data_IF_218968422398
#
_entry.id   IF_218968422398
#
_cell.length_a   1.000
_cell.length_b   1.000
_cell.length_c   1.000
_cell.angle_alpha   90.00
_cell.angle_beta   90.00
_cell.angle_gamma   90.00
#
_symmetry.space_group_name_H-M   'P 1'
#
loop_
_entity.id
_entity.type
_entity.pdbx_description
1 polymer ?
#
# COMPACT_ATOMS: atom_id res chain seq x y z
N UNK A 1 -19.09 -18.99 24.06
CA UNK A 1 -17.46 -18.21 24.36
C UNK A 1 -17.68 -16.46 23.90
N UNK A 2 -16.90 -16.20 24.88
CA UNK A 2 -17.17 -14.45 25.03
C UNK A 2 -16.18 -13.94 23.51
N UNK A 3 -16.62 -12.90 22.71
CA UNK A 3 -15.90 -13.06 21.52
C UNK A 3 -14.77 -11.77 21.79
N UNK A 4 -13.58 -12.33 22.27
CA UNK A 4 -12.47 -11.57 23.31
C UNK A 4 -11.83 -11.02 22.64
N UNK A 5 -11.58 -9.44 21.93
CA UNK A 5 -10.49 -8.94 21.57
C UNK A 5 -9.63 -8.44 23.02
N UNK A 6 -9.66 -9.08 23.83
CA UNK A 6 -8.66 -8.89 25.12
C UNK A 6 -7.35 -9.35 25.32
N UNK A 7 -7.23 -9.96 24.37
CA UNK A 7 -5.37 -10.47 24.52
C UNK A 7 -4.73 -9.38 23.29
N UNK A 8 -5.51 -8.96 23.12
CA UNK A 8 -4.78 -7.11 22.07
C UNK A 8 -4.37 -5.99 23.05
N UNK A 9 -5.14 -6.41 24.23
CA UNK A 9 -4.75 -5.64 25.25
C UNK A 9 -3.96 -6.64 26.72
N UNK A 10 -4.04 -7.76 26.92
CA UNK A 10 -3.77 -8.65 27.33
C UNK A 10 -2.34 -9.53 27.16
N UNK A 11 -2.07 -10.19 26.22
CA UNK A 11 -0.47 -10.56 25.56
C UNK A 11 0.32 -9.58 25.78
N UNK A 12 1.40 -10.50 25.98
CA UNK A 12 2.63 -9.58 25.99
C UNK A 12 3.56 -8.97 24.14
N UNK A 13 3.53 -8.26 24.25
CA UNK A 13 3.32 -6.86 23.50
C UNK A 13 4.59 -8.03 21.92
N UNK A 14 5.40 -8.44 22.83
CA UNK A 14 6.27 -9.14 21.10
C UNK A 14 5.49 -10.19 21.03
N UNK A 15 5.24 -11.24 21.47
CA UNK A 15 4.51 -12.28 21.13
C UNK A 15 3.19 -11.53 20.18
N UNK A 16 2.59 -10.58 20.46
CA UNK A 16 1.40 -10.08 19.88
C UNK A 16 1.43 -9.84 18.43
N UNK A 17 2.81 -8.72 18.60
CA UNK A 17 3.44 -8.53 17.50
C UNK A 17 3.71 -9.21 16.04
N UNK A 18 4.44 -10.10 16.81
CA UNK A 18 5.41 -11.58 15.60
C UNK A 18 3.84 -11.90 15.07
N UNK A 19 2.47 -12.38 15.87
CA UNK A 19 1.20 -13.29 15.83
C UNK A 19 0.52 -11.97 14.68
N UNK A 20 0.80 -10.74 14.63
CA UNK A 20 -0.02 -10.22 13.65
C UNK A 20 0.24 -9.33 12.71
N UNK A 21 2.22 -9.42 12.61
CA UNK A 21 2.64 -8.74 11.65
C UNK A 21 3.69 -9.93 10.72
N UNK A 22 3.58 -11.21 11.22
CA UNK A 22 3.90 -12.30 10.11
C UNK A 22 2.91 -12.53 8.97
N UNK A 23 1.56 -12.71 9.40
CA UNK A 23 0.91 -13.08 8.52
C UNK A 23 0.53 -11.67 7.41
N UNK A 24 0.74 -10.63 8.02
CA UNK A 24 0.74 -9.48 7.52
C UNK A 24 1.63 -9.11 6.34
N UNK A 25 3.10 -9.61 6.82
CA UNK A 25 3.69 -9.39 5.81
C UNK A 25 4.16 -10.48 5.02
N UNK A 26 3.81 -12.01 5.15
CA UNK A 26 3.21 -12.74 4.19
C UNK A 26 1.83 -12.22 3.03
N UNK A 27 1.43 -11.77 3.99
CA UNK A 27 0.14 -11.26 2.81
C UNK A 27 0.92 -10.22 1.99
N UNK A 28 1.61 -9.68 1.88
CA UNK A 28 2.65 -8.65 1.22
C UNK A 28 3.13 -9.36 -0.32
N UNK A 29 4.04 -10.22 0.55
CA UNK A 29 4.52 -10.87 -0.39
C UNK A 29 4.14 -12.05 -1.24
N UNK A 30 2.93 -12.83 -0.89
CA UNK A 30 1.87 -13.24 -1.58
C UNK A 30 1.41 -11.95 -2.73
N UNK A 31 0.79 -11.13 -2.16
CA UNK A 31 0.18 -10.10 -3.02
C UNK A 31 0.94 -9.62 -4.24
N UNK A 32 2.55 -9.23 -4.13
CA UNK A 32 3.38 -9.04 -4.91
C UNK A 32 3.86 -10.42 -5.94
N UNK A 33 4.39 -11.54 -5.05
CA UNK A 33 4.42 -12.94 -6.02
C UNK A 33 3.28 -12.94 -7.39
N UNK A 34 2.11 -12.58 -6.99
CA UNK A 34 0.55 -13.26 -7.65
C UNK A 34 0.77 -12.18 -8.98
N UNK A 35 1.08 -10.83 -8.39
CA UNK A 35 1.22 -9.59 -9.63
C UNK A 35 2.56 -10.24 -10.69
N UNK A 36 3.07 -10.43 -10.25
CA UNK A 36 4.58 -11.29 -10.78
C UNK A 36 4.08 -12.24 -11.73
N UNK A 37 3.54 -12.90 -11.33
CA UNK A 37 3.06 -14.40 -11.74
C UNK A 37 1.85 -13.98 -13.01
N UNK A 38 1.06 -13.56 -12.85
CA UNK A 38 -0.03 -12.29 -13.57
C UNK A 38 1.03 -12.02 -14.81
N UNK A 39 1.71 -10.96 -14.51
CA UNK A 39 2.79 -10.57 -15.95
C UNK A 39 3.61 -11.50 -16.82
N UNK A 40 4.08 -12.86 -16.22
CA UNK A 40 4.31 -13.87 -16.77
C UNK A 40 3.27 -14.02 -17.56
N UNK A 41 2.48 -14.77 -17.50
CA UNK A 41 1.31 -15.11 -18.09
C UNK A 41 1.27 -14.49 -19.05
N UNK A 42 0.58 -13.02 -19.28
CA UNK A 42 0.62 -12.22 -20.29
C UNK A 42 1.88 -12.61 -21.25
N UNK A 43 2.99 -12.00 -20.51
CA UNK A 43 4.37 -11.85 -21.17
C UNK A 43 4.33 -12.83 -22.25
N UNK A 44 3.98 -14.12 -22.36
CA UNK A 44 4.13 -15.21 -22.32
C UNK A 44 3.03 -15.48 -23.77
N UNK A 45 2.09 -14.79 -24.06
CA UNK A 45 1.12 -14.54 -25.15
C UNK A 45 1.54 -15.52 -26.31
N UNK A 46 1.05 -15.58 -27.42
CA UNK A 46 1.29 -16.26 -28.50
C UNK A 46 1.71 -15.58 -29.49
N UNK A 47 0.72 -14.44 -29.15
CA UNK A 47 0.45 -13.40 -29.98
C UNK A 47 -0.11 -12.00 -29.12
N UNK A 48 1.40 -11.07 -29.24
CA UNK A 48 1.18 -9.69 -28.76
C UNK A 48 1.30 -9.60 -27.72
N UNK A 49 1.95 -10.64 -26.73
CA UNK A 49 2.08 -10.79 -25.19
C UNK A 49 3.30 -9.23 -25.14
N UNK A 50 4.12 -9.38 -25.35
CA UNK A 50 5.29 -7.52 -25.64
C UNK A 50 4.29 -6.51 -25.62
N UNK A 51 2.96 -6.04 -26.32
CA UNK A 51 2.17 -5.37 -26.58
C UNK A 51 1.15 -5.36 -25.74
N UNK A 52 0.70 -6.21 -25.15
CA UNK A 52 -0.22 -6.93 -24.03
C UNK A 52 0.51 -6.20 -22.70
N UNK A 53 1.77 -6.60 -22.81
CA UNK A 53 2.43 -6.45 -21.00
C UNK A 53 2.76 -5.47 -20.96
N UNK A 54 2.98 -4.58 -22.20
CA UNK A 54 3.03 -2.56 -22.52
C UNK A 54 2.07 -1.91 -21.89
N UNK A 55 0.63 -2.68 -22.91
CA UNK A 55 -0.60 -2.03 -22.20
C UNK A 55 -1.51 -2.37 -20.92
N UNK A 56 -0.82 -3.81 -20.23
CA UNK A 56 -1.16 -3.84 -19.09
C UNK A 56 -0.26 -2.42 -18.11
N UNK A 57 0.92 -2.56 -18.70
CA UNK A 57 1.58 -1.19 -17.63
C UNK A 57 1.32 -0.02 -17.29
N UNK A 58 0.35 0.32 -18.93
CA UNK A 58 -0.34 1.53 -19.29
C UNK A 58 -1.83 1.60 -17.89
N UNK A 59 -2.30 0.05 -17.35
CA UNK A 59 -3.48 0.15 -16.84
C UNK A 59 -3.18 0.29 -15.55
N UNK A 60 -1.82 0.33 -14.88
CA UNK A 60 -1.20 0.17 -13.41
C UNK A 60 -1.10 1.44 -13.03
N UNK A 61 -1.54 2.64 -13.61
CA UNK A 61 -1.24 3.53 -12.65
C UNK A 61 -2.80 4.34 -12.37
N UNK A 62 -3.62 3.51 -13.22
CA UNK A 62 -5.21 3.63 -13.39
C UNK A 62 -5.70 2.19 -11.85
N UNK A 63 -4.92 1.43 -11.89
CA UNK A 63 -5.19 0.42 -10.81
C UNK A 63 -5.01 0.93 -9.46
N UNK A 64 -3.92 1.75 -9.31
CA UNK A 64 -3.26 2.25 -7.93
C UNK A 64 -4.21 3.13 -7.54
N UNK A 65 -4.47 4.27 -8.39
CA UNK A 65 -5.66 5.02 -8.23
C UNK A 65 -7.12 4.24 -7.21
N UNK A 66 -7.66 3.18 -7.84
CA UNK A 66 -9.30 2.73 -7.77
C UNK A 66 -8.40 2.20 -6.35
N UNK A 67 -6.85 1.35 -6.11
CA UNK A 67 -6.52 0.94 -4.28
C UNK A 67 -6.31 1.60 -3.51
N UNK A 68 -6.55 3.63 -4.18
CA UNK A 68 -5.93 4.39 -3.53
C UNK A 68 -7.62 4.72 -2.84
N UNK A 69 -8.45 4.56 -3.06
CA UNK A 69 -9.90 4.55 -3.05
C UNK A 69 -9.89 3.72 -1.99
N UNK A 70 -10.39 2.44 -2.21
CA UNK A 70 -10.34 1.93 -1.19
C UNK A 70 -9.30 2.06 0.25
N UNK A 71 -7.57 2.38 0.22
CA UNK A 71 -7.08 2.99 0.93
C UNK A 71 -7.69 4.17 1.79
N UNK A 72 -8.22 4.86 1.20
CA UNK A 72 -8.87 6.07 1.86
C UNK A 72 -9.99 5.82 2.68
N UNK A 73 -10.83 4.65 2.33
CA UNK A 73 -11.99 4.08 3.39
C UNK A 73 -11.59 3.32 4.39
N UNK A 74 -10.58 2.45 4.20
CA UNK A 74 -10.02 1.10 5.02
C UNK A 74 -8.98 1.80 6.03
N UNK A 75 -7.80 2.54 6.02
CA UNK A 75 -6.61 3.30 6.17
C UNK A 75 -7.15 3.75 7.41
N UNK A 76 -8.41 4.81 7.40
CA UNK A 76 -9.41 5.53 8.07
C UNK A 76 -10.60 4.87 9.01
N UNK A 77 -11.06 4.10 8.48
CA UNK A 77 -11.86 3.35 9.25
C UNK A 77 -11.72 2.26 10.10
N UNK A 78 -11.12 1.44 9.59
CA UNK A 78 -10.25 0.61 10.24
C UNK A 78 -9.62 0.84 11.74
N UNK A 79 -8.88 1.47 11.64
CA UNK A 79 -7.87 1.90 13.34
C UNK A 79 -9.35 2.63 13.92
N UNK A 80 -9.93 3.33 13.64
CA UNK A 80 -11.02 4.04 14.21
C UNK A 80 -12.22 2.62 14.65
N UNK A 81 -12.60 1.88 14.04
CA UNK A 81 -13.09 0.79 14.44
C UNK A 81 -12.70 -0.21 15.80
N UNK A 82 -11.31 -0.26 15.82
CA UNK A 82 -10.25 -0.23 17.02
C UNK A 82 -10.31 0.00 17.87
N UNK A 83 -10.28 1.50 17.87
CA UNK A 83 -10.35 2.30 18.72
C UNK A 83 -11.23 2.14 19.74
N UNK A 84 -13.18 2.25 18.92
CA UNK A 84 -13.88 2.02 19.34
C UNK A 84 -14.05 0.95 20.30
N UNK A 85 -13.46 -0.64 19.90
CA UNK A 85 -13.30 -1.66 20.33
C UNK A 85 -12.73 -1.49 21.67
N UNK A 86 -11.46 -0.69 21.44
CA UNK A 86 -10.63 -1.07 22.86
C UNK A 86 -10.98 0.00 24.18
N UNK A 87 -12.30 0.98 23.48
CA UNK A 87 -13.16 1.74 24.54
C UNK A 87 -14.17 1.05 25.07
N UNK A 88 -14.64 -0.38 24.51
CA UNK A 88 -15.52 -0.93 24.71
C UNK A 88 -16.78 -0.85 24.04
N UNK A 89 -16.93 0.36 23.29
CA UNK A 89 -17.44 0.74 22.32
C UNK A 89 -17.90 -0.32 21.07
N UNK A 90 -18.17 -1.65 20.82
CA UNK A 90 -18.40 -2.41 19.78
C UNK A 90 -19.74 -2.28 18.58
N UNK A 91 -20.48 -1.62 19.60
CA UNK A 91 -21.72 -1.15 18.37
C UNK A 91 -21.29 -0.06 17.48
N UNK A 92 -20.73 1.28 17.97
CA UNK A 92 -19.93 1.81 17.41
C UNK A 92 -18.74 1.93 16.53
N UNK A 93 -18.20 0.64 16.57
CA UNK A 93 -17.31 0.08 15.86
C UNK A 93 -17.90 -0.45 15.00
N UNK A 94 -19.11 -1.51 15.08
CA UNK A 94 -20.00 -1.58 13.88
C UNK A 94 -20.90 -0.99 12.99
N UNK A 95 -20.53 0.24 14.05
CA UNK A 95 -21.20 1.49 12.65
C UNK A 95 -20.11 2.04 11.80
N UNK A 96 -19.17 1.96 12.50
CA UNK A 96 -17.81 2.48 11.52
C UNK A 96 -17.48 1.65 9.88
N UNK A 97 -18.02 0.22 10.55
CA UNK A 97 -17.55 -0.65 9.93
C UNK A 97 -18.81 -0.44 8.47
N UNK A 98 -20.01 -0.46 9.01
CA UNK A 98 -21.53 -0.83 7.92
C UNK A 98 -21.33 0.80 6.89
N UNK A 99 -20.91 1.90 7.50
CA UNK A 99 -20.88 2.91 7.44
C UNK A 99 -19.80 3.02 5.95
N UNK A 100 -19.03 2.28 6.55
CA UNK A 100 -17.73 2.30 5.39
C UNK A 100 -17.79 1.64 4.41
N UNK A 101 -18.40 0.30 4.68
CA UNK A 101 -18.76 -0.89 3.81
C UNK A 101 -20.27 0.43 2.81
N UNK A 102 -21.14 0.87 2.60
CA UNK A 102 -22.00 1.66 1.74
C UNK A 102 -20.73 2.32 1.31
N UNK A 103 -20.14 3.21 1.82
CA UNK A 103 -19.14 3.98 1.30
C UNK A 103 -18.51 3.23 0.26
N UNK A 104 -17.63 2.47 0.50
CA UNK A 104 -16.71 1.56 -0.11
C UNK A 104 -17.99 1.24 -2.12
N UNK A 105 -18.84 0.79 -1.56
CA UNK A 105 -19.85 0.54 -3.02
C UNK A 105 -20.26 1.75 -3.27
N UNK A 106 -20.53 2.99 -2.88
CA UNK A 106 -20.56 4.55 -3.58
C UNK A 106 -19.74 4.61 -4.47
N UNK A 107 -18.18 4.22 -4.26
CA UNK A 107 -17.17 4.80 -4.43
C UNK A 107 -16.66 4.01 -5.60
N UNK A 108 -17.10 2.23 -5.45
CA UNK A 108 -16.94 1.36 -6.71
C UNK A 108 -17.81 1.79 -7.80
N UNK A 109 -18.88 1.98 -7.10
CA UNK A 109 -19.80 2.81 -8.45
C UNK A 109 -19.69 3.62 -9.72
N UNK A 110 -19.36 4.93 -8.84
CA UNK A 110 -18.54 6.11 -9.37
C UNK A 110 -17.37 6.11 -10.30
N UNK A 111 -16.48 4.78 -9.00
CA UNK A 111 -15.44 4.79 -10.27
C UNK A 111 -15.38 3.56 -11.61
N UNK A 112 -16.02 2.58 -11.17
CA UNK A 112 -16.92 1.92 -12.48
C UNK A 112 -17.55 2.98 -13.45
N UNK A 113 -17.92 3.71 -13.21
CA UNK A 113 -18.99 4.33 -14.13
C UNK A 113 -18.17 5.59 -14.97
N UNK A 114 -17.22 5.90 -14.14
CA UNK A 114 -15.76 7.02 -14.53
C UNK A 114 -14.93 6.25 -15.30
N UNK A 115 -14.42 4.76 -14.83
CA UNK A 115 -13.69 3.75 -15.84
C UNK A 115 -14.44 3.53 -17.08
N UNK A 116 -15.78 3.52 -17.29
CA UNK A 116 -16.57 2.53 -18.57
C UNK A 116 -16.42 3.62 -19.48
N UNK A 117 -16.59 5.46 -19.13
CA UNK A 117 -17.15 6.71 -19.76
C UNK A 117 -15.46 6.81 -20.03
N UNK A 118 -14.52 6.85 -19.78
CA UNK A 118 -13.44 7.35 -20.00
C UNK A 118 -12.56 6.89 -19.84
N UNK A 119 -12.36 5.61 -20.20
CA UNK A 119 -11.53 4.36 -20.75
C UNK A 119 -10.24 4.65 -21.11
N UNK A 120 -10.81 5.03 -22.52
CA UNK A 120 -9.82 5.30 -23.89
C UNK A 120 -9.06 6.47 -23.06
N UNK A 121 -9.98 7.66 -22.87
CA UNK A 121 -9.22 9.07 -23.04
C UNK A 121 -8.25 8.92 -21.97
N UNK A 122 -8.69 7.93 -20.36
CA UNK A 122 -7.42 7.87 -19.57
C UNK A 122 -5.98 6.93 -19.91
N UNK A 123 -6.55 5.99 -20.47
CA UNK A 123 -5.57 4.97 -21.11
C UNK A 123 -4.67 6.03 -22.11
N UNK A 124 -4.80 6.92 -23.07
CA UNK A 124 -4.45 7.73 -24.14
C UNK A 124 -3.43 8.42 -23.28
N UNK A 125 -4.40 9.04 -22.15
CA UNK A 125 -3.17 10.18 -21.16
C UNK A 125 -2.53 9.75 -20.37
N UNK A 126 -2.45 8.28 -19.74
CA UNK A 126 -1.37 7.74 -19.21
C UNK A 126 -0.41 6.89 -20.08
N UNK A 127 -0.29 7.06 -21.57
CA UNK A 127 0.58 7.28 -22.39
C UNK A 127 0.29 5.82 -23.21
N UNK A 128 -0.78 5.33 -23.22
CA UNK A 128 -1.37 4.06 -24.55
C UNK A 128 -0.91 5.05 -25.51
N UNK A 129 -0.67 3.47 -26.74
CA UNK A 129 -0.26 3.88 -28.33
C UNK A 129 -1.06 3.25 -28.72
N UNK A 130 -1.17 3.63 -30.28
CA UNK A 130 -2.44 2.61 -31.49
C UNK A 130 -2.21 1.57 -31.08
N UNK A 131 -1.02 0.79 -30.82
CA UNK A 131 -0.64 -0.56 -30.74
C UNK A 131 -1.10 -1.28 -29.61
N UNK A 132 -1.18 -0.33 -28.49
CA UNK A 132 -1.33 -0.92 -27.23
C UNK A 132 -2.32 -0.59 -26.21
N UNK A 133 -3.04 0.38 -27.04
CA UNK A 133 -4.39 0.91 -26.52
C UNK A 133 -5.83 -0.39 -26.51
N UNK A 134 -5.48 -1.07 -27.62
CA UNK A 134 -6.62 -2.36 -27.97
C UNK A 134 -6.25 -3.23 -26.94
N UNK A 135 -5.27 -3.75 -26.87
CA UNK A 135 -4.70 -4.40 -25.39
C UNK A 135 -5.33 -3.98 -24.11
N UNK A 136 -4.69 -2.53 -23.41
CA UNK A 136 -4.85 -1.62 -21.91
C UNK A 136 -6.57 -1.09 -21.68
N UNK A 137 -7.77 -1.43 -23.25
CA UNK A 137 -8.71 -1.32 -23.14
C UNK A 137 -9.49 -2.17 -22.70
N UNK A 138 -8.86 -3.83 -23.71
CA UNK A 138 -9.73 -4.97 -23.10
C UNK A 138 -9.59 -5.19 -22.30
N UNK A 139 -8.43 -4.94 -21.23
CA UNK A 139 -8.12 -5.23 -19.68
C UNK A 139 -8.88 -4.43 -19.08
N UNK A 140 -8.78 -3.34 -19.38
CA UNK A 140 -9.49 -2.01 -18.77
C UNK A 140 -11.42 -2.10 -18.63
N UNK A 141 -11.94 -2.28 -19.52
CA UNK A 141 -13.36 -3.19 -19.62
C UNK A 141 -13.76 -3.56 -18.62
N UNK A 142 -13.35 -5.17 -18.75
CA UNK A 142 -13.74 -5.83 -17.57
C UNK A 142 -13.12 -5.96 -16.15
N UNK A 143 -11.97 -4.95 -15.87
CA UNK A 143 -11.49 -4.50 -14.26
C UNK A 143 -12.33 -3.41 -13.98
N UNK A 144 -12.73 -2.94 -14.89
CA UNK A 144 -13.76 -1.54 -13.95
C UNK A 144 -15.16 -2.29 -13.98
N UNK A 145 -15.66 -3.57 -14.16
CA UNK A 145 -17.01 -4.46 -13.83
C UNK A 145 -16.61 -4.66 -12.73
N UNK A 146 -15.39 -5.06 -12.20
CA UNK A 146 -14.78 -5.92 -11.37
C UNK A 146 -14.63 -4.95 -9.81
N UNK A 147 -14.11 -3.96 -10.41
CA UNK A 147 -13.76 -2.46 -9.41
C UNK A 147 -14.85 -2.72 -7.89
N UNK A 148 -15.82 -2.98 -8.27
CA UNK A 148 -16.56 -3.28 -6.25
C UNK A 148 -16.39 -4.21 -5.44
N UNK A 149 -15.44 -5.21 -6.36
CA UNK A 149 -14.69 -6.60 -5.89
C UNK A 149 -13.90 -6.04 -5.09
N UNK A 150 -12.72 -5.24 -5.65
CA UNK A 150 -11.58 -4.71 -5.38
C UNK A 150 -11.29 -3.91 -3.99
N UNK A 151 -12.62 -2.62 -4.16
CA UNK A 151 -12.62 -1.93 -3.27
C UNK A 151 -13.33 -2.39 -1.76
N UNK A 152 -14.05 -4.03 -2.07
CA UNK A 152 -14.97 -4.34 -1.21
C UNK A 152 -13.68 -5.58 -0.41
N UNK A 153 -13.11 -6.22 -1.09
CA UNK A 153 -11.58 -7.10 -0.38
C UNK A 153 -10.72 -6.14 0.01
N UNK A 154 -10.25 -5.13 -0.56
CA UNK A 154 -9.24 -4.10 -0.06
C UNK A 154 -9.73 -3.67 1.05
N UNK A 155 -11.30 -2.84 0.62
CA UNK A 155 -11.73 -2.23 1.87
C UNK A 155 -12.52 -3.08 3.54
N UNK A 156 -12.32 -4.07 3.46
CA UNK A 156 -13.20 -4.95 4.22
C UNK A 156 -12.18 -5.60 5.18
N UNK A 157 -10.87 -6.12 4.54
CA UNK A 157 -10.29 -6.75 4.69
C UNK A 157 -9.55 -6.12 5.94
N UNK A 158 -9.46 -4.69 5.77
CA UNK A 158 -8.46 -4.29 6.97
C UNK A 158 -9.00 -4.48 8.14
N UNK A 159 -10.88 -4.08 8.13
CA UNK A 159 -11.34 -4.17 9.47
C UNK A 159 -11.50 -5.53 10.68
N UNK A 160 -11.41 -6.64 8.99
CA UNK A 160 -10.63 -8.36 9.77
C UNK A 160 -9.37 -8.02 10.63
N UNK A 161 -8.48 -7.69 10.13
CA UNK A 161 -7.23 -7.08 10.72
C UNK A 161 -7.19 -6.23 11.47
N UNK A 162 -7.93 -5.45 11.48
CA UNK A 162 -8.26 -4.12 12.98
C UNK A 162 -8.67 -4.94 13.58
N UNK A 163 -8.98 -5.77 14.09
CA UNK A 163 -10.11 -7.17 15.16
C UNK A 163 -8.49 -7.86 15.66
N UNK A 164 -7.70 -8.09 15.11
CA UNK A 164 -6.24 -8.77 15.24
C UNK A 164 -6.69 -9.86 14.50
N UNK A 165 -7.09 -10.31 13.61
CA UNK A 165 -7.68 -11.76 12.73
C UNK A 165 -6.66 -11.53 11.77
N UNK A 166 -5.18 -10.83 12.04
CA UNK A 166 -4.54 -11.15 10.70
C UNK A 166 -4.22 -11.96 9.71
N UNK A 167 -4.11 -13.55 10.75
CA UNK A 167 -4.35 -14.82 9.73
C UNK A 167 -5.73 -14.93 8.94
N UNK A 168 -6.48 -14.55 8.94
CA UNK A 168 -7.69 -14.20 8.56
C UNK A 168 -7.54 -13.46 7.17
N UNK A 169 -7.11 -12.80 7.76
CA UNK A 169 -6.51 -11.56 6.24
C UNK A 169 -5.46 -11.80 5.46
N UNK A 170 -4.98 -12.59 6.31
CA UNK A 170 -3.54 -13.21 4.74
C UNK A 170 -4.47 -14.03 4.33
N UNK A 171 -5.38 -15.26 4.75
CA UNK A 171 -6.32 -16.07 3.71
C UNK A 171 -6.88 -15.69 2.35
N UNK A 172 -7.66 -14.19 3.15
CA UNK A 172 -7.88 -13.55 2.17
C UNK A 172 -7.18 -13.34 0.92
N UNK A 173 -5.97 -12.82 1.06
CA UNK A 173 -4.72 -12.72 -0.27
C UNK A 173 -4.80 -14.30 -0.60
N UNK A 174 -3.95 -15.00 0.03
CA UNK A 174 -3.90 -16.32 -0.01
C UNK A 174 -4.73 -16.62 -1.35
N UNK A 175 -6.02 -16.81 -0.95
CA UNK A 175 -7.55 -17.09 -1.34
C UNK A 175 -7.46 -16.21 -3.14
N UNK A 176 -7.42 -15.31 -3.01
CA UNK A 176 -7.53 -14.63 -4.19
C UNK A 176 -5.98 -14.86 -5.60
N UNK A 177 -4.88 -14.62 -4.57
CA UNK A 177 -3.44 -15.20 -5.45
C UNK A 177 -3.83 -16.74 -5.89
N UNK A 178 -3.89 -17.81 -5.33
CA UNK A 178 -3.94 -18.71 -5.62
C UNK A 178 -5.56 -18.95 -6.78
N UNK A 179 -6.59 -18.55 -6.52
CA UNK A 179 -7.74 -18.63 -7.82
C UNK A 179 -7.47 -18.22 -8.96
N UNK A 180 -6.01 -17.01 -9.07
CA UNK A 180 -6.08 -15.88 -10.15
C UNK A 180 -5.04 -16.73 -10.76
N UNK A 181 -4.10 -17.00 -9.77
CA UNK A 181 -2.44 -18.18 -11.00
C UNK A 181 -3.20 -19.83 -11.06
N UNK A 182 -4.37 -19.95 -10.80
CA UNK A 182 -5.27 -21.19 -11.61
C UNK A 182 -5.86 -20.50 -12.41
N UNK A 183 -6.56 -19.79 -12.51
CA UNK A 183 -7.72 -19.25 -13.50
C UNK A 183 -6.76 -18.54 -15.09
N UNK A 184 -5.43 -17.74 -14.42
CA UNK A 184 -5.27 -16.95 -16.10
C UNK A 184 -4.30 -18.06 -16.75
N UNK A 185 -4.43 -19.17 -16.58
CA UNK A 185 -3.90 -20.33 -17.79
C UNK A 185 -5.06 -20.58 -18.59
N UNK A 186 -5.85 -20.76 -17.73
CA UNK A 186 -7.28 -21.18 -18.25
C UNK A 186 -7.76 -20.57 -19.13
N UNK A 187 -7.84 -19.15 -18.50
CA UNK A 187 -8.91 -18.11 -19.94
C UNK A 187 -7.59 -17.61 -20.75
N UNK A 188 -6.31 -17.12 -20.31
CA UNK A 188 -5.44 -16.71 -20.86
C UNK A 188 -4.95 -17.75 -22.23
N UNK A 189 -5.16 -18.64 -22.23
CA UNK A 189 -4.47 -20.11 -22.70
C UNK A 189 -5.79 -21.09 -23.22
N UNK A 190 -6.47 -21.62 -22.56
CA UNK A 190 -7.32 -22.49 -22.29
C UNK A 190 -8.59 -22.06 -23.41
N UNK A 191 -9.04 -20.86 -23.26
CA UNK A 191 -10.14 -20.22 -23.66
C UNK A 191 -9.41 -18.69 -24.61
N UNK A 192 -8.02 -19.46 -25.04
CA UNK A 192 -8.22 -18.17 -26.17
C UNK A 192 -8.21 -16.32 -25.89
N UNK A 193 -8.66 -16.29 -24.45
CA UNK A 193 -9.31 -14.64 -24.29
C UNK A 193 -8.10 -13.96 -24.07
N UNK A 194 -6.60 -14.50 -24.49
CA UNK A 194 -5.73 -13.06 -23.91
C UNK A 194 -5.58 -12.21 -22.62
N UNK A 195 -5.77 -10.77 -22.87
CA UNK A 195 -5.47 -9.90 -22.21
C UNK A 195 -7.23 -9.88 -21.37
N UNK A 196 -7.92 -9.92 -21.94
CA UNK A 196 -9.61 -10.10 -21.39
C UNK A 196 -9.75 -11.55 -20.30
N UNK A 197 -8.82 -12.52 -20.50
CA UNK A 197 -8.86 -13.26 -19.93
C UNK A 197 -8.20 -13.13 -18.68
N UNK A 198 -6.83 -12.57 -18.63
CA UNK A 198 -6.13 -12.26 -17.47
C UNK A 198 -6.82 -10.98 -16.65
N UNK A 199 -7.77 -10.57 -17.25
CA UNK A 199 -8.61 -9.31 -16.76
C UNK A 199 -9.70 -10.03 -15.91
N UNK A 200 -10.61 -10.93 -16.42
CA UNK A 200 -11.37 -12.14 -16.34
C UNK A 200 -10.92 -12.73 -14.76
N UNK A 201 -10.02 -13.47 -14.85
CA UNK A 201 -9.34 -14.05 -13.96
C UNK A 201 -8.94 -13.27 -12.78
N UNK A 202 -8.51 -12.02 -12.62
CA UNK A 202 -8.14 -11.37 -11.57
C UNK A 202 -9.93 -10.52 -10.77
N UNK A 203 -10.87 -10.85 -11.71
CA UNK A 203 -12.05 -10.03 -11.14
C UNK A 203 -12.72 -11.51 -10.98
N UNK A 204 -12.96 -12.62 -11.19
CA UNK A 204 -13.40 -13.36 -10.63
C UNK A 204 -12.52 -14.00 -9.21
N UNK A 205 -10.90 -13.68 -9.30
CA UNK A 205 -10.88 -13.55 -7.75
C UNK A 205 -10.87 -12.64 -6.93
N UNK A 206 -11.04 -12.02 -7.15
CA UNK A 206 -11.59 -10.69 -6.19
C UNK A 206 -12.73 -10.89 -6.00
N UNK A 207 -13.71 -11.36 -6.36
CA UNK A 207 -14.67 -11.92 -6.55
C UNK A 207 -15.01 -13.18 -5.03
N UNK A 208 -13.91 -14.07 -5.34
CA UNK A 208 -14.12 -15.17 -4.08
C UNK A 208 -13.36 -14.47 -3.15
N UNK A 209 -12.45 -13.77 -3.18
CA UNK A 209 -11.75 -13.15 -2.14
C UNK A 209 -12.85 -12.55 -1.03
N UNK A 210 -13.49 -11.38 -1.75
CA UNK A 210 -14.63 -10.42 -1.35
C UNK A 210 -16.04 -11.50 -0.57
N UNK A 211 -15.83 -12.70 -1.94
CA UNK A 211 -17.24 -13.47 -0.84
C UNK A 211 -16.65 -13.92 0.62
N UNK A 212 -15.30 -14.63 0.45
CA UNK A 212 -15.03 -15.27 1.53
C UNK A 212 -14.57 -13.89 3.12
N UNK A 213 -14.43 -12.76 2.50
CA UNK A 213 -14.21 -11.57 3.61
C UNK A 213 -15.88 -11.49 3.92
N UNK A 214 -16.60 -11.19 2.93
CA UNK A 214 -18.11 -10.71 3.33
C UNK A 214 -19.02 -11.86 4.62
N UNK A 215 -18.69 -13.25 3.96
CA UNK A 215 -19.12 -14.61 4.90
C UNK A 215 -18.81 -14.59 5.71
N UNK A 216 -16.92 -14.13 6.57
CA UNK A 216 -16.67 -13.99 7.82
C UNK A 216 -17.22 -12.41 8.72
N UNK A 217 -17.24 -11.48 8.26
CA UNK A 217 -17.97 -10.01 8.79
C UNK A 217 -19.45 -10.22 8.96
N UNK A 218 -20.14 -11.42 8.72
CA UNK A 218 -21.18 -12.24 9.00
C UNK A 218 -21.82 -12.98 9.38
N UNK A 219 -20.11 -14.00 9.72
CA UNK A 219 -20.49 -15.00 10.56
C UNK A 219 -19.87 -15.01 12.10
N UNK A 220 -19.82 -16.11 12.54
CA UNK A 220 -19.84 -15.90 14.26
C UNK A 220 -18.85 -15.55 14.93
N UNK A 221 -17.40 -16.06 14.04
CA UNK A 221 -16.36 -15.73 14.64
C UNK A 221 -15.64 -14.07 14.81
N UNK A 222 -16.16 -13.42 13.87
CA UNK A 222 -16.02 -11.75 13.77
C UNK A 222 -16.87 -11.23 15.13
N UNK A 223 -15.69 -10.37 15.22
CA UNK A 223 -16.71 -9.60 16.57
C UNK A 223 -17.21 -8.47 16.04
N UNK A 224 -16.70 -7.79 15.10
CA UNK A 224 -17.58 -6.85 14.18
C UNK A 224 -18.67 -7.39 13.56
N UNK A 225 -19.54 -7.22 13.31
CA UNK A 225 -20.58 -7.81 12.64
C UNK A 225 -21.39 -6.95 11.51
N UNK A 226 -20.80 -7.07 10.45
CA UNK A 226 -21.74 -6.40 9.46
C UNK A 226 -23.22 -6.74 9.13
N UNK A 227 -24.42 -5.61 9.69
CA UNK A 227 -25.70 -5.53 10.08
C UNK A 227 -26.22 -4.97 9.05
N UNK A 228 -26.94 -4.77 8.88
CA UNK A 228 -28.27 -4.26 7.66
C UNK A 228 -28.60 -2.59 8.52
N UNK A 229 -28.63 -3.00 9.99
CA UNK A 229 -28.82 -1.43 10.60
C UNK A 229 -28.03 -0.45 10.71
N UNK A 230 -26.64 -0.83 10.49
CA UNK A 230 -25.14 0.32 10.17
C UNK A 230 -24.90 0.48 9.03
N UNK A 231 -25.63 0.35 7.87
CA UNK A 231 -25.51 0.45 6.88
C UNK A 231 -25.96 1.58 6.14
N UNK A 232 -25.22 2.53 6.81
CA UNK A 232 -26.26 4.19 6.31
C UNK A 232 -24.98 5.05 6.12
N UNK A 233 -24.72 6.23 5.50
CA UNK A 233 -24.62 7.32 5.07
C UNK A 233 -24.60 8.22 6.34
N UNK A 234 -23.58 8.43 7.78
CA UNK A 234 -23.14 9.33 8.43
C UNK A 234 -22.53 9.79 8.33
N UNK A 235 -22.51 11.41 8.16
CA UNK A 235 -21.93 12.56 7.84
C UNK A 235 -20.58 12.34 9.26
N UNK A 236 -21.34 12.46 10.56
CA UNK A 236 -20.33 12.73 11.79
C UNK A 236 -19.63 10.76 12.04
N UNK A 237 -19.44 9.98 11.05
CA UNK A 237 -19.22 8.93 11.20
C UNK A 237 -17.88 8.75 9.87
N UNK A 238 -18.10 8.76 8.90
CA UNK A 238 -17.56 8.69 7.78
C UNK A 238 -16.51 10.23 7.82
N UNK A 239 -17.04 11.24 8.02
CA UNK A 239 -15.97 12.33 7.78
C UNK A 239 -15.03 12.38 8.44
N UNK A 240 -14.76 11.77 9.65
CA UNK A 240 -13.39 11.67 10.64
C UNK A 240 -12.41 10.35 9.82
N UNK A 241 -13.32 9.51 9.31
CA UNK A 241 -12.95 7.96 8.62
C UNK A 241 -12.24 8.96 7.06
N UNK A 242 -12.70 9.48 6.33
CA UNK A 242 -12.07 9.90 5.51
C UNK A 242 -10.79 11.03 5.56
N UNK A 243 -11.01 11.74 6.48
CA UNK A 243 -9.63 12.90 6.83
C UNK A 243 -8.44 11.92 7.15
N UNK A 244 -8.58 10.73 8.25
CA UNK A 244 -7.70 9.72 8.91
C UNK A 244 -7.11 8.95 7.20
N UNK A 245 -7.98 8.36 6.11
CA UNK A 245 -7.14 7.88 5.16
C UNK A 245 -7.08 8.51 4.12
N UNK A 246 -7.18 10.12 4.33
CA UNK A 246 -6.87 10.62 2.98
C UNK A 246 -5.07 10.65 2.99
N UNK A 247 -4.43 10.56 3.81
CA UNK A 247 -2.94 10.08 4.15
C UNK A 247 -2.06 9.11 3.38
N UNK A 248 -2.99 7.89 3.64
CA UNK A 248 -2.88 6.57 2.45
C UNK A 248 -2.89 6.78 1.30
N UNK A 249 -4.10 7.79 1.00
CA UNK A 249 -5.03 8.02 -0.32
C UNK A 249 -3.93 8.82 -0.85
N UNK A 250 -3.01 10.21 -0.79
CA UNK A 250 -2.18 10.93 -0.70
C UNK A 250 -1.10 9.97 -1.31
N UNK A 251 -0.82 9.17 -0.56
CA UNK A 251 0.88 8.60 -0.73
C UNK A 251 0.70 7.75 -1.53
N UNK A 252 -0.37 7.02 -2.05
CA UNK A 252 -0.87 5.88 -2.94
C UNK A 252 -1.00 6.35 -4.53
N UNK A 253 -1.77 7.15 -4.68
CA UNK A 253 -1.92 8.64 -5.76
C UNK A 253 -0.70 9.58 -5.84
N UNK A 254 0.14 9.53 -5.50
CA UNK A 254 1.23 10.73 -5.30
C UNK A 254 2.04 9.40 -6.66
N UNK A 255 2.22 8.49 -5.73
CA UNK A 255 3.45 7.66 -7.15
C UNK A 255 3.25 7.80 -7.99
N UNK A 256 2.53 7.44 -9.08
CA UNK A 256 2.17 7.92 -10.36
C UNK A 256 2.84 9.03 -10.64
N UNK A 257 2.42 9.90 -10.20
CA UNK A 257 3.41 11.44 -10.10
C UNK A 257 4.67 11.49 -10.04
N UNK A 258 5.59 10.90 -8.98
CA UNK A 258 6.77 11.04 -8.73
C UNK A 258 7.26 10.06 -9.79
N UNK A 259 7.03 8.98 -10.24
CA UNK A 259 7.75 7.87 -10.91
C UNK A 259 7.48 8.50 -12.36
N UNK A 260 6.33 9.62 -12.75
CA UNK A 260 6.54 10.19 -14.22
C UNK A 260 7.68 11.56 -13.93
N UNK A 261 7.84 11.84 -13.00
CA UNK A 261 8.60 12.96 -12.60
C UNK A 261 10.29 12.28 -12.54
N UNK A 262 10.38 11.43 -11.90
CA UNK A 262 11.83 10.78 -11.98
C UNK A 262 12.39 10.07 -13.41
N UNK A 263 11.07 9.97 -14.09
CA UNK A 263 11.54 9.41 -15.49
C UNK A 263 11.51 10.64 -16.39
N UNK A 264 10.79 11.23 -16.65
CA UNK A 264 10.58 12.44 -17.12
C UNK A 264 12.75 13.33 -17.22
N UNK A 265 13.09 13.73 -16.05
CA UNK A 265 13.94 14.14 -15.69
C UNK A 265 15.48 13.05 -15.67
N UNK A 266 14.93 11.73 -15.74
CA UNK A 266 16.26 11.03 -15.91
C UNK A 266 16.90 10.46 -17.04
N UNK A 267 15.47 10.71 -18.02
CA UNK A 267 15.57 10.42 -19.79
C UNK A 267 16.43 11.78 -20.12
N UNK A 268 15.82 13.14 -19.72
CA UNK A 268 16.80 14.62 -19.69
C UNK A 268 18.03 14.74 -19.79
N UNK A 269 18.45 14.27 -18.07
CA UNK A 269 19.79 13.78 -18.24
C UNK A 269 20.85 13.11 -18.13
N UNK A 270 20.05 11.61 -18.37
CA UNK A 270 20.87 10.93 -17.66
C UNK A 270 20.27 9.28 -18.85
N UNK A 271 19.54 10.05 -19.89
CA UNK A 271 18.92 8.98 -21.51
C UNK A 271 18.17 7.89 -20.83
N UNK A 272 18.35 6.63 -21.71
CA UNK A 272 17.96 5.56 -21.21
C UNK A 272 17.88 4.74 -20.73
N UNK A 273 19.39 4.57 -20.08
CA UNK A 273 20.24 3.67 -19.47
C UNK A 273 19.69 4.54 -17.87
N UNK A 274 19.91 6.02 -17.44
CA UNK A 274 19.72 6.15 -16.33
C UNK A 274 17.87 5.50 -15.89
N UNK A 275 16.64 5.73 -17.02
CA UNK A 275 15.43 5.36 -16.48
C UNK A 275 15.87 4.08 -16.49
N UNK A 276 16.39 2.98 -17.05
CA UNK A 276 16.48 1.93 -17.11
C UNK A 276 17.21 1.28 -15.90
N UNK A 277 17.99 2.15 -15.24
CA UNK A 277 18.24 2.20 -13.38
C UNK A 277 17.22 2.09 -12.24
N UNK A 278 16.92 3.47 -12.67
CA UNK A 278 15.60 3.73 -11.95
C UNK A 278 14.22 2.77 -11.92
N UNK A 279 13.98 1.87 -12.46
CA UNK A 279 13.18 0.63 -13.16
C UNK A 279 13.95 -0.38 -11.93
N UNK A 280 15.04 -0.85 -11.52
CA UNK A 280 15.53 -1.74 -11.16
C UNK A 280 15.36 -0.90 -9.83
N UNK A 281 15.61 0.59 -9.33
CA UNK A 281 15.55 0.52 -8.10
C UNK A 281 14.18 1.03 -7.50
N UNK A 282 13.43 1.09 -8.50
CA UNK A 282 12.47 1.05 -7.97
C UNK A 282 11.94 -0.62 -7.75
N UNK A 283 12.14 -1.39 -8.73
CA UNK A 283 11.28 -2.49 -8.10
C UNK A 283 12.24 -3.21 -6.66
N UNK A 284 13.36 -2.92 -6.67
CA UNK A 284 13.87 -2.98 -5.10
C UNK A 284 13.69 -2.47 -3.75
N UNK A 285 13.15 -0.85 -3.82
CA UNK A 285 12.71 -0.40 -3.11
C UNK A 285 11.00 -1.12 -3.07
N UNK A 286 10.36 -1.75 -4.05
CA UNK A 286 9.25 -2.11 -3.94
C UNK A 286 9.42 -3.40 -2.85
N UNK A 287 10.03 -4.27 -3.23
CA UNK A 287 10.16 -5.45 -2.26
C UNK A 287 11.35 -5.14 -0.95
N UNK A 288 12.52 -3.99 -0.50
CA UNK A 288 12.48 -3.45 0.77
C UNK A 288 11.15 -3.27 1.55
N UNK A 289 10.27 -2.43 1.09
CA UNK A 289 8.75 -1.68 1.49
C UNK A 289 7.65 -2.61 2.17
N UNK A 290 7.57 -3.66 1.55
CA UNK A 290 6.92 -5.02 1.40
C UNK A 290 6.49 -5.56 3.09
N UNK A 291 8.05 -5.71 4.08
CA UNK A 291 7.92 -6.39 4.99
C UNK A 291 7.88 -5.36 6.47
N UNK A 292 8.24 -4.11 5.81
CA UNK A 292 8.00 -2.90 6.41
C UNK A 292 6.34 -2.40 6.83
N UNK A 293 5.66 -2.34 5.80
CA UNK A 293 4.51 -2.36 5.71
C UNK A 293 3.66 -3.58 6.32
N UNK A 294 3.99 -4.61 6.06
CA UNK A 294 3.64 -5.86 6.92
C UNK A 294 3.77 -5.69 8.10
N UNK A 295 4.54 -5.11 8.89
CA UNK A 295 5.48 -4.73 10.12
C UNK A 295 3.98 -3.38 10.62
N UNK A 296 4.19 -2.77 10.02
CA UNK A 296 3.21 -1.51 10.47
C UNK A 296 1.98 -2.12 10.64
N UNK A 297 1.23 -3.12 9.45
CA UNK A 297 -0.22 -3.12 9.53
C UNK A 297 -0.62 -4.64 10.72
N UNK A 298 0.58 -4.95 10.93
CA UNK A 298 0.20 -5.75 11.78
C UNK A 298 0.73 -5.00 13.42
N UNK A 299 1.00 -3.95 13.69
CA UNK A 299 1.33 -2.71 15.15
C UNK A 299 0.27 -2.04 15.20
N UNK A 300 -0.98 -2.05 13.96
CA UNK A 300 -1.25 -0.56 14.00
C UNK A 300 -3.01 -1.67 14.70
N UNK A 301 -3.41 -2.61 14.75
CA UNK A 301 -4.57 -3.09 15.98
C UNK A 301 -3.93 -2.76 17.51
N UNK A 302 -2.68 -3.16 17.75
CA UNK A 302 -2.28 -3.40 19.00
C UNK A 302 -2.53 -1.81 19.49
N UNK A 303 -1.48 -0.90 18.79
CA UNK A 303 -1.80 0.53 18.76
C UNK A 303 -3.38 1.51 19.17
N UNK A 304 -3.69 0.96 18.32
CA UNK A 304 -5.15 1.70 18.06
C UNK A 304 -5.79 0.82 19.33
N UNK A 305 -6.11 -0.36 19.27
CA UNK A 305 -6.98 -0.80 20.37
C UNK A 305 -6.56 -0.65 21.83
N UNK A 306 -5.13 -0.71 22.57
CA UNK A 306 -4.72 0.24 23.38
C UNK A 306 -5.07 1.34 23.47
N UNK A 307 -5.03 2.24 22.70
CA UNK A 307 -4.98 3.81 22.62
C UNK A 307 -6.77 3.90 22.76
N UNK A 308 -7.37 3.46 22.18
CA UNK A 308 -8.82 3.06 22.84
C UNK A 308 -9.24 2.88 23.98
N UNK A 309 -8.33 1.58 24.98
CA UNK A 309 -8.62 1.37 26.12
C UNK A 309 -7.63 2.07 27.28
N UNK A 310 -7.41 3.02 26.91
CA UNK A 310 -6.86 4.38 27.58
C UNK A 310 -5.25 3.75 28.15
N UNK A 311 -4.45 2.26 28.02
CA UNK A 311 -3.40 1.76 28.21
C UNK A 311 -2.14 2.87 27.09
N UNK A 312 -1.39 4.21 28.58
CA UNK A 312 -0.61 4.33 27.88
C UNK A 312 1.01 3.68 27.75
N UNK A 313 0.84 2.49 28.41
CA UNK A 313 1.89 2.11 29.08
C UNK A 313 2.04 1.03 27.82
N UNK A 314 1.24 0.18 27.20
CA UNK A 314 1.18 -0.85 26.01
C UNK A 314 1.36 0.19 24.93
N UNK A 315 0.53 1.37 24.70
CA UNK A 315 0.70 2.18 23.37
C UNK A 315 1.75 2.45 23.51
N UNK A 316 2.97 2.92 24.53
CA UNK A 316 4.19 3.11 24.32
C UNK A 316 5.11 2.05 23.89
N UNK A 317 4.56 0.91 24.17
CA UNK A 317 5.49 -0.63 24.35
C UNK A 317 5.34 -0.84 23.48
N UNK A 318 4.28 -0.72 22.49
CA UNK A 318 3.61 -1.19 21.29
C UNK A 318 4.71 -0.35 20.08
N UNK A 319 4.73 1.14 20.01
CA UNK A 319 5.57 2.05 19.12
C UNK A 319 6.80 1.44 19.55
N UNK A 320 7.27 1.80 20.63
CA UNK A 320 8.81 1.37 21.08
C UNK A 320 9.29 0.03 20.09
N UNK A 321 8.41 -1.04 19.96
CA UNK A 321 9.00 -2.14 19.38
C UNK A 321 8.66 -2.01 18.51
N UNK A 322 7.80 -1.16 17.60
CA UNK A 322 7.72 -1.34 16.11
C UNK A 322 8.92 -0.48 15.56
N UNK A 323 8.96 0.54 16.14
CA UNK A 323 10.21 1.00 16.03
C UNK A 323 11.42 0.51 15.74
N UNK A 324 11.83 -0.05 16.51
CA UNK A 324 12.89 -1.01 16.99
C UNK A 324 12.93 -2.34 15.80
N UNK A 325 11.54 -2.80 15.80
CA UNK A 325 11.69 -3.84 14.52
C UNK A 325 12.04 -3.70 13.22
N UNK A 326 11.79 -1.73 12.91
CA UNK A 326 11.65 -1.61 11.27
C UNK A 326 12.51 -0.95 11.48
N UNK A 327 13.69 -0.42 12.84
CA UNK A 327 15.02 0.02 12.02
C UNK A 327 15.92 -0.89 12.02
N UNK A 328 15.46 -2.25 12.89
CA UNK A 328 16.48 -3.34 12.57
C UNK A 328 16.19 -3.74 11.35
N UNK A 329 15.32 -3.89 10.53
CA UNK A 329 15.22 -4.45 9.25
C UNK A 329 15.12 -3.36 8.66
N UNK A 330 15.31 -2.17 8.63
CA UNK A 330 15.22 -1.01 7.53
C UNK A 330 17.05 -0.74 7.15
N UNK A 331 18.08 -1.17 8.31
CA UNK A 331 19.40 -1.21 8.74
C UNK A 331 20.25 -2.14 8.25
N UNK A 332 19.51 -3.37 8.47
CA UNK A 332 20.11 -4.67 7.81
C UNK A 332 19.67 -4.63 6.53
N UNK A 333 18.78 -4.12 5.54
CA UNK A 333 18.78 -4.48 4.46
C UNK A 333 19.43 -2.78 3.55
N UNK A 334 19.22 -2.25 4.46
CA UNK A 334 20.06 -0.86 3.93
C UNK A 334 21.61 -1.21 3.96
N UNK A 335 22.39 -2.01 4.74
CA UNK A 335 23.99 -2.62 5.09
C UNK A 335 24.02 -3.40 3.81
N UNK A 336 22.97 -4.67 3.64
CA UNK A 336 23.15 -5.86 2.64
C UNK A 336 23.17 -4.87 1.31
N UNK A 337 22.35 -3.95 0.89
CA UNK A 337 22.26 -3.12 -0.33
C UNK A 337 23.88 -2.84 -0.22
N UNK A 338 24.29 -1.88 0.09
CA UNK A 338 25.60 -0.91 0.57
C UNK A 338 26.72 -1.76 0.07
N UNK A 339 26.71 -2.95 0.85
CA UNK A 339 27.67 -4.07 0.69
C UNK A 339 27.67 -4.62 -0.29
N UNK A 340 26.64 -5.16 -1.09
CA UNK A 340 26.43 -5.97 -1.96
C UNK A 340 25.60 -5.40 -3.34
N UNK A 341 26.00 -4.63 -3.91
CA UNK A 341 24.83 -3.95 -4.61
C UNK A 341 25.20 -4.60 -6.31
N UNK A 342 26.10 -5.51 -6.37
CA UNK A 342 26.41 -6.17 -7.51
C UNK A 342 25.20 -7.71 -7.36
N UNK A 343 25.12 -8.18 -6.27
CA UNK A 343 24.07 -9.13 -6.29
C UNK A 343 22.28 -8.62 -6.68
N UNK A 344 22.25 -7.78 -6.20
CA UNK A 344 21.28 -7.05 -6.79
C UNK A 344 21.00 -6.82 -8.00
N UNK A 345 21.99 -6.19 -8.27
CA UNK A 345 21.97 -5.79 -9.97
C UNK A 345 22.21 -7.00 -10.61
N UNK A 346 22.80 -7.65 -10.51
CA UNK A 346 22.83 -9.00 -11.26
C UNK A 346 21.67 -10.08 -11.74
N UNK A 347 20.48 -9.56 -10.83
CA UNK A 347 19.31 -10.25 -10.47
C UNK A 347 18.28 -9.91 -11.93
N UNK A 348 18.32 -8.34 -12.39
CA UNK A 348 17.55 -7.81 -13.21
C UNK A 348 18.41 -7.54 -14.68
N UNK A 349 19.43 -7.60 -14.62
CA UNK A 349 20.18 -7.62 -15.80
C UNK A 349 21.58 -8.05 -16.00
N UNK A 350 21.96 -8.92 -17.03
CA UNK A 350 23.02 -9.04 -17.71
C UNK A 350 23.97 -7.73 -18.44
N UNK A 351 23.48 -6.57 -18.64
CA UNK A 351 24.64 -5.93 -19.01
C UNK A 351 25.52 -5.50 -18.11
N UNK A 352 26.62 -5.23 -18.58
CA UNK A 352 27.67 -4.85 -17.24
C UNK A 352 27.41 -2.94 -17.11
N UNK A 353 27.42 -2.35 -18.33
CA UNK A 353 27.25 -1.00 -18.34
C UNK A 353 26.01 -0.56 -17.62
N UNK A 354 24.51 -1.20 -18.03
CA UNK A 354 23.53 -0.92 -16.77
C UNK A 354 23.75 -0.94 -15.53
N UNK A 355 24.49 -2.13 -15.30
CA UNK A 355 24.58 -2.64 -14.06
C UNK A 355 25.44 -1.91 -13.10
N UNK A 356 26.55 -1.31 -13.91
CA UNK A 356 27.39 -0.31 -13.43
C UNK A 356 26.94 0.99 -12.63
N UNK A 357 26.27 1.62 -13.40
CA UNK A 357 25.64 2.53 -13.88
C UNK A 357 24.40 2.36 -12.48
N UNK A 358 23.41 1.67 -12.27
CA UNK A 358 22.89 0.77 -11.53
C UNK A 358 23.76 1.13 -10.03
N UNK A 359 24.28 0.25 -9.68
CA UNK A 359 25.30 0.18 -8.76
C UNK A 359 25.63 1.31 -8.08
N UNK A 360 26.41 2.90 -8.80
CA UNK A 360 26.33 3.78 -8.93
C UNK A 360 24.97 4.90 -8.10
N UNK A 361 23.99 4.27 -8.65
CA UNK A 361 23.00 5.17 -8.46
C UNK A 361 22.35 4.80 -7.48
N UNK A 362 22.19 3.47 -6.90
CA UNK A 362 21.63 2.73 -6.04
C UNK A 362 22.45 2.73 -4.65
N UNK A 363 23.78 3.22 -4.64
CA UNK A 363 24.56 3.69 -3.51
C UNK A 363 23.98 5.22 -3.22
N UNK A 364 23.52 6.17 -4.03
CA UNK A 364 22.86 7.58 -3.83
C UNK A 364 21.84 7.61 -3.48
N UNK A 365 20.39 6.50 -4.18
CA UNK A 365 19.28 6.85 -3.80
C UNK A 365 18.65 5.87 -2.42
N UNK A 366 19.33 5.03 -2.44
CA UNK A 366 19.62 3.68 -0.76
C UNK A 366 20.08 4.96 0.01
N UNK A 367 21.04 6.00 0.02
CA UNK A 367 21.88 6.33 1.23
C UNK A 367 21.08 6.35 2.44
N UNK A 368 20.34 7.01 2.49
CA UNK A 368 19.30 7.11 3.83
C UNK A 368 17.94 6.04 4.33
N UNK A 369 18.21 5.18 3.48
CA UNK A 369 16.88 4.20 3.79
C UNK A 369 17.02 3.67 5.11
N UNK A 370 18.09 3.16 5.67
CA UNK A 370 17.85 2.48 7.32
C UNK A 370 17.10 3.88 7.79
N UNK A 371 16.58 4.83 8.09
CA UNK A 371 16.05 6.12 8.56
C UNK A 371 14.20 5.65 8.21
N UNK A 372 14.37 5.01 7.21
CA UNK A 372 12.85 4.39 6.82
C UNK A 372 12.06 3.87 7.73
N UNK A 373 12.48 3.20 8.53
CA UNK A 373 12.13 2.76 9.52
C UNK A 373 11.26 3.40 10.56
N UNK A 374 11.82 4.74 10.76
CA UNK A 374 11.18 5.93 11.93
C UNK A 374 10.32 6.03 11.05
N UNK A 375 10.17 6.81 9.87
CA UNK A 375 8.92 7.17 8.90
C UNK A 375 7.93 5.82 8.84
N UNK A 376 8.04 4.82 8.83
CA UNK A 376 6.96 3.53 8.74
C UNK A 376 6.32 3.88 10.20
N UNK A 377 7.43 3.64 11.10
CA UNK A 377 6.67 3.62 12.52
C UNK A 377 5.59 4.93 13.15
N UNK A 378 6.37 5.98 12.95
CA UNK A 378 5.88 7.12 13.35
C UNK A 378 4.56 7.48 12.34
N UNK A 379 4.61 7.33 11.06
CA UNK A 379 3.38 7.24 10.22
C UNK A 379 2.31 6.47 10.44
N UNK A 380 2.14 5.01 10.54
CA UNK A 380 1.50 4.25 11.17
C UNK A 380 1.41 3.89 12.32
N UNK A 381 1.86 4.48 13.58
CA UNK A 381 1.55 5.09 14.79
C UNK A 381 0.09 5.96 14.66
N UNK A 382 0.44 7.13 14.16
CA UNK A 382 -0.19 8.49 13.88
C UNK A 382 -1.92 8.05 13.19
N UNK A 383 -1.47 7.24 12.52
CA UNK A 383 -3.14 6.38 11.75
C UNK A 383 -3.62 5.57 13.10
N UNK A 384 -2.77 4.69 13.83
CA UNK A 384 -3.61 3.73 14.87
C UNK A 384 -4.26 4.77 15.96
N UNK A 385 -3.79 5.47 15.95
CA UNK A 385 -4.28 6.93 17.13
C UNK A 385 -5.17 7.68 17.05
N UNK A 386 -5.52 7.75 15.62
CA UNK A 386 -6.64 8.87 14.70
C UNK A 386 -5.95 10.01 14.37
N UNK A 387 -4.94 10.70 14.45
CA UNK A 387 -4.13 11.36 14.05
C UNK A 387 -3.85 11.97 13.11
N UNK A 388 -5.16 12.47 12.46
CA UNK A 388 -5.59 12.48 10.87
C UNK A 388 -4.80 13.79 10.07
N UNK A 389 -4.48 14.76 11.06
CA UNK A 389 -3.49 15.83 10.76
C UNK A 389 -2.30 15.85 10.97
N UNK A 390 -1.90 15.04 11.56
CA UNK A 390 -0.12 14.86 11.54
C UNK A 390 0.34 13.77 10.51
N UNK A 391 -0.91 13.12 10.31
CA UNK A 391 -0.46 11.39 9.02
C UNK A 391 -0.79 12.56 7.84
N UNK A 392 -1.50 13.31 7.63
CA UNK A 392 -1.59 14.23 6.21
C UNK A 392 -0.36 14.92 6.22
N UNK A 393 -0.18 15.46 7.43
CA UNK A 393 1.32 16.44 7.24
C UNK A 393 2.39 16.21 6.54
N UNK A 394 2.74 14.77 7.37
CA UNK A 394 3.99 13.89 7.15
C UNK A 394 3.60 13.69 5.70
N UNK A 395 2.82 12.74 4.86
CA UNK A 395 2.05 12.30 3.62
C UNK A 395 2.69 13.47 3.23
N UNK A 396 2.14 14.55 3.23
CA UNK A 396 1.97 16.16 1.93
C UNK A 396 3.42 15.95 2.15
N UNK A 397 4.31 16.75 2.69
CA UNK A 397 5.44 17.15 3.00
C UNK A 397 6.30 16.31 2.60
N UNK A 398 6.41 15.29 2.70
CA UNK A 398 7.20 13.73 2.30
C UNK A 398 7.19 14.25 0.56
N UNK A 399 5.88 14.15 -0.36
CA UNK A 399 5.85 13.29 -1.38
C UNK A 399 5.93 14.94 -2.00
N UNK A 400 5.36 16.29 -2.18
CA UNK A 400 4.67 16.82 -2.70
C UNK A 400 5.69 18.42 -2.36
N UNK A 401 5.84 18.47 -1.27
CA UNK A 401 6.94 19.65 -0.38
C UNK A 401 7.99 19.45 -0.44
N UNK A 402 8.59 18.20 -0.52
CA UNK A 402 10.14 18.04 -0.52
C UNK A 402 10.77 16.99 -1.86
N UNK A 403 10.07 15.91 -2.50
CA UNK A 403 10.83 15.27 -3.30
C UNK A 403 10.28 15.62 -4.14
N UNK A 404 8.94 15.80 -4.48
CA UNK A 404 8.89 16.41 -6.20
C UNK A 404 9.59 17.68 -6.54
N UNK A 405 9.53 18.66 -5.68
CA UNK A 405 10.25 19.75 -6.24
C UNK A 405 12.11 19.43 -6.40
N UNK A 406 11.90 18.80 -5.27
CA UNK A 406 13.75 17.96 -5.35
C UNK A 406 14.24 17.16 -6.24
N UNK A 407 13.56 16.72 -7.02
CA UNK A 407 13.31 15.72 -8.53
C UNK A 407 14.26 17.08 -9.43
N UNK A 408 13.35 17.88 -9.36
CA UNK A 408 13.72 19.19 -10.57
C UNK A 408 14.82 20.06 -10.01
N UNK A 409 15.22 20.41 -9.10
CA UNK A 409 16.25 21.06 -7.58
C UNK A 409 17.52 20.61 -7.84
N UNK A 410 17.88 19.06 -7.61
CA UNK A 410 18.69 18.23 -7.31
C UNK A 410 19.67 18.55 -8.73
N UNK A 411 19.12 18.52 -10.17
CA UNK A 411 20.34 18.88 -11.22
C UNK A 411 20.67 20.13 -11.39
N UNK A 412 19.58 21.33 -10.70
CA UNK A 412 20.26 22.48 -10.79
C UNK A 412 21.50 23.12 -9.61
N UNK A 413 21.37 22.23 -8.74
CA UNK A 413 22.53 22.27 -7.64
C UNK A 413 23.57 21.38 -7.69
N UNK A 414 23.69 20.57 -8.29
CA UNK A 414 24.98 19.81 -9.01
C UNK A 414 24.81 19.26 -10.46
N UNK A 415 25.56 20.68 -10.53
CA UNK A 415 25.53 20.29 -12.46
C UNK A 415 26.63 19.50 -13.38
N UNK A 416 27.42 19.11 -12.27
CA UNK A 416 28.79 18.35 -12.74
C UNK A 416 28.03 16.93 -13.26
N UNK A 417 27.16 16.12 -12.70
CA UNK A 417 26.43 15.03 -12.83
C UNK A 417 24.88 14.86 -12.34
N UNK A 418 24.01 15.22 -13.74
CA UNK A 418 23.03 16.30 -13.37
C UNK A 418 22.51 14.38 -13.51
N UNK A 419 22.43 13.53 -14.03
CA UNK A 419 21.60 12.29 -13.68
C UNK A 419 21.68 12.00 -12.45
N UNK A 420 23.07 11.60 -11.70
CA UNK A 420 23.06 11.23 -10.68
C UNK A 420 22.86 12.21 -9.46
N UNK A 421 22.73 13.63 -10.08
CA UNK A 421 22.03 14.29 -8.63
C UNK A 421 20.43 14.22 -8.92
N UNK A 422 20.00 13.71 -9.81
CA UNK A 422 18.30 13.13 -10.00
C UNK A 422 18.24 11.97 -8.44
N UNK A 423 18.82 11.23 -8.36
CA UNK A 423 18.85 9.86 -7.77
C UNK A 423 19.32 10.39 -6.17
N UNK A 424 19.53 11.60 -5.86
CA UNK A 424 19.98 12.25 -4.49
C UNK A 424 18.90 12.74 -4.49
N UNK A 425 17.35 13.25 -4.87
CA UNK A 425 16.49 13.56 -4.38
C UNK A 425 15.56 12.88 -3.58
N UNK A 426 15.54 11.72 -3.74
CA UNK A 426 14.88 10.59 -2.77
C UNK A 426 15.76 10.63 -1.06
N UNK A 427 17.26 10.31 -1.03
CA UNK A 427 17.28 10.73 0.33
C UNK A 427 17.69 11.95 0.54
N UNK A 428 17.39 12.92 -0.16
CA UNK A 428 17.79 14.18 0.52
C UNK A 428 16.13 14.88 1.29
N UNK A 429 14.97 14.14 0.03
CA UNK A 429 13.41 14.41 0.83
C UNK A 429 13.11 13.69 1.64
N UNK A 430 13.83 12.47 1.93
CA UNK A 430 13.83 11.29 3.18
C UNK A 430 14.66 11.83 4.10
N UNK A 431 15.50 12.48 4.00
CA UNK A 431 16.49 12.99 5.32
C UNK A 431 15.39 13.88 6.12
N UNK A 432 14.85 14.68 5.32
CA UNK A 432 14.03 16.20 6.23
C UNK A 432 12.90 15.61 6.40
N UNK A 433 12.09 14.63 5.22
CA UNK A 433 10.68 14.14 6.13
C UNK A 433 11.23 13.43 7.15
N UNK A 434 12.12 12.63 7.06
CA UNK A 434 12.26 11.57 8.46
C UNK A 434 12.32 12.26 9.84
N UNK A 435 13.16 13.49 9.51
CA UNK A 435 13.24 14.58 10.21
C UNK A 435 12.55 15.24 11.14
N UNK A 436 11.29 15.56 10.14
CA UNK A 436 9.89 16.09 10.08
C UNK A 436 9.12 15.70 10.83
N UNK A 437 9.43 14.24 10.51
CA UNK A 437 7.87 13.26 10.79
C UNK A 437 8.51 12.99 12.44
N UNK A 438 9.72 12.53 12.50
CA UNK A 438 10.62 12.44 14.09
C UNK A 438 10.01 13.41 15.46
N UNK A 439 10.14 14.85 14.37
CA UNK A 439 10.42 16.00 15.96
C UNK A 439 8.65 16.32 15.71
N UNK A 440 7.58 16.12 14.73
CA UNK A 440 6.45 16.23 14.86
C UNK A 440 5.70 15.29 15.71
N UNK A 441 6.17 13.57 15.74
CA UNK A 441 5.42 12.51 16.17
C UNK A 441 5.79 13.11 18.02
N UNK A 442 7.57 13.81 17.91
CA UNK A 442 7.54 13.84 19.57
C UNK A 442 6.68 14.17 20.59
N UNK A 443 6.31 15.34 19.62
CA UNK A 443 5.56 16.66 20.51
C UNK A 443 4.21 16.15 20.25
N UNK A 444 3.96 15.57 19.26
CA UNK A 444 1.76 15.26 19.13
C UNK A 444 1.64 13.57 19.84
N UNK A 445 2.32 12.94 19.49
CA UNK A 445 2.50 11.64 20.33
C UNK A 445 2.56 11.66 21.67
N UNK A 446 3.34 12.80 22.05
CA UNK A 446 3.43 12.90 23.65
C UNK A 446 2.15 13.60 24.20
N UNK A 447 1.87 14.61 23.70
CA UNK A 447 0.23 15.15 23.79
C UNK A 447 -1.13 14.22 23.60
N UNK A 448 -0.67 13.21 22.91
CA UNK A 448 -1.95 12.00 23.10
C UNK A 448 -1.40 11.11 23.96
N UNK A 449 -0.51 11.24 24.40
CA UNK A 449 -0.55 10.13 25.29
C UNK A 449 -0.46 10.59 26.46
N UNK A 450 -0.66 11.99 26.84
CA UNK A 450 -0.49 12.72 28.16
C UNK A 450 -2.04 13.42 28.55
N UNK A 451 -2.84 12.50 27.22
CA UNK A 451 -4.59 13.08 27.59
C UNK A 451 -5.11 11.77 28.07
N UNK A 452 -4.48 10.72 27.96
CA UNK A 452 -4.70 9.33 28.49
C UNK A 452 -4.41 8.96 29.77
N UNK A 453 -5.49 8.38 30.93
CA UNK A 453 -5.13 8.29 32.08
C UNK A 453 -4.18 7.40 32.26
N UNK A 454 -3.43 7.39 33.57
CA UNK A 454 -2.07 6.68 33.79
C UNK A 454 -1.17 6.89 33.21
N UNK A 455 -0.59 7.80 32.08
CA UNK A 455 0.28 7.97 32.02
C UNK A 455 1.57 8.85 32.73
#
# INVERSE_FOLDING_TARGET
MEKNNQYLGTEPLGKLLFKLAVPSVVAQIINMLYNIVDRIYIGHMPEGGSLALTGLGVCMPIIMVVSAFAALVSMGGAPRASIAMGRGDNGGAERILGNCFILQIIISAILTSALLIWDRDLLLAFGASPDTIGFAAGYMDIYALGTIFVQLTLGMNAFITAQGFSKTGMYTVLIGAVSNIILDPVFIFGLDMGVRGAALATVISQCISCLWVLLFLRGEKTILRLKKENMRLEAGVILPCLALGLAAFIMQSSESIISVSFNTSLLKYGGDIAVGAMTILSSINMFAMLPLQGLGQGAQPIVSYNYGAKDAKRVRGAFKLLLRSSLIYAGALWLIIMLFPQAFTGLFTPNAELAAFTQAAMRRYFAVMFMFGIQVACQMTFTAIGSARSSIAVAVVRKFVLLLPLIYLMPALFPGDKAMAVYLAEPAADLIAVTFTAILFSVQFKKAIEKLPNS
#
